data_IF_044188687246
#
_entry.id   IF_044188687246
#
_cell.length_a   1.000
_cell.length_b   1.000
_cell.length_c   1.000
_cell.angle_alpha   90.00
_cell.angle_beta   90.00
_cell.angle_gamma   90.00
#
_symmetry.space_group_name_H-M   'P 1'
#
loop_
_entity.id
_entity.type
_entity.pdbx_description
1 polymer ?
#
# COMPACT_ATOMS: atom_id res chain seq x y z
N UNK A 1 48.33 5.01 11.99
CA UNK A 1 47.26 4.29 12.52
C UNK A 1 46.29 4.85 10.83
N UNK A 2 46.09 3.76 10.21
CA UNK A 2 44.93 4.24 8.85
C UNK A 2 43.61 4.18 9.33
N UNK A 3 43.04 5.25 8.70
CA UNK A 3 41.99 5.94 8.58
C UNK A 3 41.18 5.01 7.51
N UNK A 4 40.67 3.92 8.08
CA UNK A 4 39.95 2.66 7.19
C UNK A 4 38.56 2.87 6.76
N UNK A 5 37.78 3.62 7.34
CA UNK A 5 36.12 3.52 7.51
C UNK A 5 35.38 4.88 7.29
N UNK A 6 36.48 5.55 6.23
CA UNK A 6 34.91 6.52 5.54
C UNK A 6 34.34 5.61 4.43
N UNK A 7 33.11 5.69 5.33
CA UNK A 7 31.78 5.02 4.74
C UNK A 7 31.52 6.05 3.58
N UNK A 8 31.87 6.38 1.98
CA UNK A 8 31.54 6.90 1.09
C UNK A 8 29.80 6.72 0.98
N UNK A 9 29.23 7.83 0.90
CA UNK A 9 27.44 8.28 1.70
C UNK A 9 26.98 7.68 0.08
N UNK A 10 25.67 7.03 0.37
CA UNK A 10 25.26 7.05 -0.93
C UNK A 10 24.88 8.19 -1.55
N UNK A 11 25.41 8.34 -2.70
CA UNK A 11 24.97 9.44 -3.54
C UNK A 11 23.64 9.43 -4.11
N UNK A 12 22.89 9.53 -4.39
CA UNK A 12 21.50 9.43 -5.73
C UNK A 12 21.51 10.89 -6.34
N UNK A 13 20.60 11.11 -7.36
CA UNK A 13 20.51 12.29 -8.42
C UNK A 13 19.10 11.96 -8.25
N UNK A 14 18.21 12.96 -7.67
CA UNK A 14 16.49 13.30 -7.50
C UNK A 14 16.44 14.43 -8.55
N UNK A 15 15.44 13.75 -8.86
CA UNK A 15 14.65 15.06 -9.97
C UNK A 15 13.14 15.29 -8.92
N UNK A 16 13.30 17.04 -8.12
CA UNK A 16 12.08 16.97 -7.50
C UNK A 16 11.05 17.34 -8.26
N UNK A 17 11.08 18.53 -8.96
CA UNK A 17 10.46 19.00 -9.88
C UNK A 17 10.78 19.58 -11.23
N UNK A 18 9.96 19.38 -12.54
CA UNK A 18 10.49 19.72 -13.86
C UNK A 18 10.02 21.19 -13.77
N UNK A 19 10.51 21.61 -14.59
CA UNK A 19 9.48 23.34 -15.11
C UNK A 19 9.66 23.07 -16.74
N UNK A 20 8.72 24.13 -17.55
CA UNK A 20 8.95 24.16 -18.54
C UNK A 20 10.23 25.23 -19.57
N UNK A 21 11.56 25.27 -18.75
CA UNK A 21 12.64 25.48 -18.93
C UNK A 21 13.92 24.30 -18.70
N UNK A 22 13.42 23.07 -18.13
CA UNK A 22 14.68 21.82 -18.05
C UNK A 22 13.67 21.12 -16.22
N UNK A 23 14.22 20.51 -16.47
CA UNK A 23 14.28 19.66 -15.37
C UNK A 23 15.35 19.85 -14.30
N UNK A 24 14.76 20.34 -12.84
CA UNK A 24 16.55 20.84 -11.90
C UNK A 24 16.89 19.03 -11.39
N UNK A 25 17.97 18.88 -11.64
CA UNK A 25 18.47 17.41 -11.53
C UNK A 25 19.14 18.08 -9.82
N UNK A 26 19.10 16.90 -8.93
CA UNK A 26 20.09 17.38 -7.70
C UNK A 26 20.66 16.44 -7.33
N UNK A 27 21.72 16.11 -7.31
CA UNK A 27 22.45 15.00 -6.39
C UNK A 27 22.11 15.52 -4.69
N UNK A 28 21.44 14.77 -4.15
CA UNK A 28 21.00 14.45 -2.81
C UNK A 28 21.86 13.45 -2.29
N UNK A 29 21.80 12.84 -0.79
CA UNK A 29 21.96 12.24 0.17
C UNK A 29 20.69 11.63 0.29
N UNK A 30 20.24 10.02 -0.32
CA UNK A 30 19.72 9.02 0.17
C UNK A 30 19.69 8.54 1.63
N UNK A 31 18.63 8.37 2.56
CA UNK A 31 19.03 7.74 3.83
C UNK A 31 17.41 7.71 4.83
N UNK A 32 17.36 6.36 5.07
CA UNK A 32 16.65 5.92 5.75
C UNK A 32 14.99 6.67 4.82
N UNK A 33 14.73 6.10 4.08
CA UNK A 33 14.03 6.00 3.11
C UNK A 33 13.38 7.96 2.50
N UNK A 34 14.20 8.81 3.07
CA UNK A 34 14.21 9.78 3.09
C UNK A 34 15.29 10.78 2.10
N UNK A 35 15.51 11.56 1.13
CA UNK A 35 16.22 12.69 1.03
C UNK A 35 16.77 13.56 1.78
N UNK A 36 18.31 13.82 2.01
CA UNK A 36 18.71 14.94 2.59
C UNK A 36 19.45 15.94 1.94
N UNK A 37 19.06 17.27 2.26
CA UNK A 37 19.94 18.14 1.37
C UNK A 37 20.88 19.31 2.03
N UNK A 38 21.75 19.58 2.18
CA UNK A 38 22.51 20.53 2.39
C UNK A 38 21.91 22.28 2.31
N UNK A 39 21.71 22.98 2.76
CA UNK A 39 21.47 24.32 2.89
C UNK A 39 21.32 25.15 1.71
N UNK A 40 23.05 24.70 1.13
CA UNK A 40 23.60 25.64 0.14
C UNK A 40 22.98 24.75 -1.28
N UNK A 41 22.59 23.63 -1.18
CA UNK A 41 21.79 22.89 -2.33
C UNK A 41 20.03 23.20 -2.13
N UNK A 42 20.07 23.42 -0.95
CA UNK A 42 18.42 24.10 -0.82
C UNK A 42 18.20 25.45 -1.37
N UNK A 43 19.47 25.99 -1.22
CA UNK A 43 19.55 27.37 -1.85
C UNK A 43 19.22 27.46 -3.51
N UNK A 44 20.14 26.35 -3.55
CA UNK A 44 20.13 26.30 -5.63
C UNK A 44 19.20 26.05 -6.03
N UNK A 45 18.47 25.21 -5.27
CA UNK A 45 17.13 24.41 -5.61
C UNK A 45 16.16 25.22 -6.21
N UNK A 46 15.81 26.59 -5.16
CA UNK A 46 14.96 27.48 -5.21
C UNK A 46 15.44 28.89 -5.57
N UNK A 47 17.12 28.90 -5.89
CA UNK A 47 17.87 30.18 -6.45
C UNK A 47 17.71 31.16 -5.83
N UNK A 48 17.80 31.17 -4.35
CA UNK A 48 17.70 31.95 -3.59
C UNK A 48 19.41 31.74 -2.74
N UNK A 49 19.41 33.11 -1.63
CA UNK A 49 20.77 32.79 -0.67
C UNK A 49 20.29 32.05 0.25
N UNK A 50 21.38 31.66 0.55
CA UNK A 50 21.84 30.25 1.65
C UNK A 50 21.22 30.93 3.05
N UNK A 51 21.10 32.33 2.95
CA UNK A 51 21.00 33.25 4.42
C UNK A 51 19.18 33.85 4.51
N UNK A 52 18.71 33.47 3.44
CA UNK A 52 17.25 33.18 3.09
C UNK A 52 16.71 31.89 3.45
N UNK A 53 17.65 30.77 3.21
CA UNK A 53 17.09 29.25 3.89
C UNK A 53 17.68 29.60 5.26
N UNK A 54 18.49 29.95 5.89
CA UNK A 54 18.24 29.81 7.38
C UNK A 54 17.15 30.16 8.11
N UNK A 55 16.66 31.74 7.45
CA UNK A 55 15.58 32.22 7.77
C UNK A 55 14.07 31.47 7.89
N UNK A 56 14.02 30.91 6.72
CA UNK A 56 13.14 30.27 6.43
C UNK A 56 12.90 28.70 7.67
N UNK A 57 14.15 28.18 7.67
CA UNK A 57 14.66 26.71 8.66
C UNK A 57 13.96 27.51 10.37
N UNK A 58 14.79 28.27 10.29
CA UNK A 58 14.40 28.78 11.79
C UNK A 58 12.82 29.54 12.10
N UNK A 59 12.28 30.07 10.88
CA UNK A 59 11.02 29.71 10.95
C UNK A 59 9.71 29.17 11.40
N UNK A 60 10.41 27.71 10.47
CA UNK A 60 9.31 26.66 10.17
C UNK A 60 9.49 26.20 11.66
N UNK A 61 10.92 25.81 12.72
CA UNK A 61 11.00 25.49 13.75
C UNK A 61 10.31 26.28 14.81
N UNK A 62 10.58 28.15 14.90
CA UNK A 62 9.99 28.60 15.64
C UNK A 62 8.08 28.37 15.85
N UNK A 63 7.74 28.25 14.56
CA UNK A 63 6.38 28.20 14.71
C UNK A 63 5.79 26.63 14.80
N UNK A 64 6.94 25.72 15.03
CA UNK A 64 6.48 24.08 15.80
C UNK A 64 6.19 23.75 14.44
N UNK A 65 5.87 24.02 13.03
CA UNK A 65 5.81 23.26 11.98
C UNK A 65 6.58 21.90 11.69
N UNK A 66 7.87 21.72 12.22
CA UNK A 66 8.63 20.50 12.25
C UNK A 66 10.01 20.41 13.55
N UNK A 67 10.08 19.73 13.83
CA UNK A 67 10.80 19.10 15.03
C UNK A 67 12.31 19.57 14.44
N UNK A 68 13.00 20.37 15.34
CA UNK A 68 14.52 20.37 14.36
C UNK A 68 15.39 18.91 14.69
N UNK A 69 15.27 18.22 15.67
CA UNK A 69 15.79 16.81 16.04
C UNK A 69 16.04 16.04 15.24
N UNK A 70 14.33 15.54 14.58
CA UNK A 70 13.97 14.59 13.55
C UNK A 70 14.44 15.13 11.84
N UNK A 71 14.31 16.38 11.87
CA UNK A 71 14.18 17.14 10.51
C UNK A 71 15.88 17.44 9.85
N UNK A 72 16.80 17.71 11.16
CA UNK A 72 17.96 18.37 10.77
C UNK A 72 19.25 17.30 11.35
N UNK A 73 20.39 16.66 10.29
CA UNK A 73 21.34 16.33 11.05
C UNK A 73 22.49 16.27 10.02
N UNK A 74 23.62 15.83 11.09
CA UNK A 74 24.89 16.85 10.97
C UNK A 74 25.78 16.05 9.71
N UNK A 75 26.24 15.67 9.10
CA UNK A 75 26.85 14.89 7.84
C UNK A 75 27.88 15.13 8.04
N UNK A 76 29.01 14.35 8.04
CA UNK A 76 31.07 14.59 7.84
C UNK A 76 30.68 14.95 6.10
N UNK A 77 31.12 15.93 5.37
CA UNK A 77 31.46 16.35 4.09
C UNK A 77 33.03 16.27 3.27
N UNK A 78 33.47 15.68 2.65
CA UNK A 78 35.07 15.51 2.23
C UNK A 78 35.41 16.50 0.96
N UNK A 79 35.99 16.92 1.16
CA UNK A 79 35.69 18.02 -0.11
C UNK A 79 37.08 18.77 -0.12
N UNK A 80 37.81 18.04 -1.37
CA UNK A 80 39.41 18.52 -2.04
C UNK A 80 39.08 20.36 -2.29
N UNK A 81 40.19 20.75 -1.48
CA UNK A 81 40.37 22.23 -1.43
C UNK A 81 41.94 22.51 -1.67
N UNK A 82 41.94 22.73 -2.98
CA UNK A 82 43.59 22.34 -4.05
C UNK A 82 44.00 20.89 -3.29
N UNK A 83 45.14 21.32 -3.09
CA UNK A 83 46.22 20.06 -2.72
C UNK A 83 45.61 19.35 -1.16
N UNK A 84 44.65 19.73 -0.27
CA UNK A 84 44.51 18.99 1.06
C UNK A 84 42.84 18.98 0.92
N UNK A 85 42.75 17.78 1.63
CA UNK A 85 41.42 16.98 1.74
C UNK A 85 40.77 18.03 3.21
N UNK A 86 39.87 18.72 3.37
CA UNK A 86 39.03 19.57 4.01
C UNK A 86 38.14 18.37 5.17
N UNK A 87 37.58 17.98 5.72
CA UNK A 87 36.76 17.26 6.45
C UNK A 87 36.07 18.49 7.42
N UNK A 88 34.33 18.37 6.75
CA UNK A 88 33.79 19.28 7.33
C UNK A 88 32.33 19.00 8.41
N UNK A 89 31.42 19.30 9.39
CA UNK A 89 30.31 18.51 9.53
C UNK A 89 29.37 19.72 9.10
N UNK A 90 28.76 19.25 7.94
CA UNK A 90 27.30 19.95 7.34
C UNK A 90 26.50 19.68 8.02
N UNK A 91 25.15 20.73 8.03
CA UNK A 91 24.02 20.00 8.29
C UNK A 91 23.08 20.01 6.94
N UNK A 92 22.55 18.78 7.53
CA UNK A 92 21.72 18.39 6.21
C UNK A 92 20.08 18.13 6.69
N UNK A 93 19.49 18.78 5.59
CA UNK A 93 18.12 18.97 6.03
C UNK A 93 16.76 17.81 5.34
N UNK A 94 15.70 17.25 5.86
CA UNK A 94 15.39 15.77 5.48
C UNK A 94 14.48 16.52 3.75
N UNK A 95 13.27 15.77 3.47
CA UNK A 95 12.36 15.99 2.64
C UNK A 95 11.54 17.30 3.24
N UNK A 96 11.20 16.70 4.62
CA UNK A 96 9.76 17.59 4.75
C UNK A 96 10.44 19.45 4.95
N UNK A 97 11.14 19.76 5.38
CA UNK A 97 11.79 20.57 5.92
C UNK A 97 12.27 21.79 4.09
N UNK A 98 12.68 21.08 3.33
CA UNK A 98 13.10 20.88 1.47
C UNK A 98 11.41 21.95 1.16
N UNK A 99 10.74 20.87 1.44
CA UNK A 99 8.99 21.16 0.85
C UNK A 99 8.37 22.09 1.72
N UNK A 100 8.65 22.05 2.97
CA UNK A 100 8.27 23.55 3.74
C UNK A 100 8.74 25.03 3.40
N UNK A 101 10.49 24.61 2.85
CA UNK A 101 11.17 25.85 2.20
C UNK A 101 10.50 26.25 0.80
N UNK A 102 10.13 25.03 0.52
CA UNK A 102 9.47 25.52 -0.93
C UNK A 102 8.31 26.12 -0.78
N UNK A 103 7.48 26.27 -0.12
CA UNK A 103 6.24 26.87 -0.18
C UNK A 103 6.29 28.62 0.36
N UNK A 104 7.21 28.55 1.41
CA UNK A 104 7.56 29.75 1.87
C UNK A 104 8.40 30.91 0.94
N UNK A 105 9.42 30.22 0.02
CA UNK A 105 10.37 30.77 -0.83
C UNK A 105 9.63 32.17 -1.84
N UNK A 106 9.83 32.89 -1.90
CA UNK A 106 9.64 34.01 -2.91
C UNK A 106 10.54 34.36 -4.57
N UNK A 107 10.70 33.15 -5.00
CA UNK A 107 11.62 32.99 -6.37
C UNK A 107 11.00 32.64 -7.65
N UNK A 108 11.10 32.72 -8.48
CA UNK A 108 10.58 31.97 -9.73
C UNK A 108 10.72 30.23 -9.79
N UNK A 109 11.72 29.97 -9.01
CA UNK A 109 11.76 28.48 -8.75
C UNK A 109 10.42 28.62 -7.48
N UNK A 110 10.55 29.05 -6.96
CA UNK A 110 9.94 28.92 -6.09
C UNK A 110 8.10 28.85 -6.05
N UNK A 111 7.51 29.43 -6.88
CA UNK A 111 6.87 30.06 -8.10
C UNK A 111 6.08 28.49 -8.66
N UNK A 112 7.29 28.29 -9.50
CA UNK A 112 7.59 26.78 -10.24
C UNK A 112 7.18 25.87 -8.89
N UNK A 113 7.48 25.32 -8.54
CA UNK A 113 7.66 24.75 -7.01
C UNK A 113 6.13 24.91 -6.53
N UNK A 114 5.32 25.94 -6.53
CA UNK A 114 4.24 25.84 -5.70
C UNK A 114 2.92 25.53 -7.23
N UNK A 115 3.20 25.80 -7.95
CA UNK A 115 2.42 25.56 -9.39
C UNK A 115 2.55 24.19 -9.61
N UNK A 116 3.62 23.45 -9.58
CA UNK A 116 3.75 22.13 -9.85
C UNK A 116 3.06 21.53 -8.48
N UNK A 117 3.23 21.64 -6.78
CA UNK A 117 2.81 21.24 -6.15
C UNK A 117 1.55 21.24 -6.00
N UNK A 118 0.58 22.29 -6.10
CA UNK A 118 -0.66 22.57 -6.33
C UNK A 118 -1.26 21.49 -7.76
N UNK A 119 -0.46 21.45 -8.93
CA UNK A 119 -1.20 20.65 -10.03
C UNK A 119 -1.09 18.93 -9.15
N UNK A 120 -0.26 18.39 -8.53
CA UNK A 120 0.09 17.25 -7.87
C UNK A 120 -1.10 17.21 -7.19
N UNK A 121 -1.23 17.54 -6.02
CA UNK A 121 -1.99 17.69 -5.37
C UNK A 121 -3.60 17.97 -5.95
N UNK A 122 -4.08 18.68 -6.94
CA UNK A 122 -5.52 18.79 -7.48
C UNK A 122 -5.57 17.59 -8.46
N UNK A 123 -4.50 16.76 -8.78
CA UNK A 123 -4.57 15.16 -9.57
C UNK A 123 -4.91 14.13 -8.33
N UNK A 124 -4.23 14.25 -7.57
CA UNK A 124 -4.24 13.14 -6.25
C UNK A 124 -5.75 13.33 -5.69
N UNK A 125 -6.25 14.61 -5.83
CA UNK A 125 -8.04 14.56 -4.98
C UNK A 125 -9.07 14.55 -5.85
N UNK A 126 -8.73 14.82 -7.37
CA UNK A 126 -9.64 14.63 -8.23
C UNK A 126 -9.63 12.91 -8.82
N UNK A 127 -8.28 12.09 -9.14
CA UNK A 127 -7.89 11.12 -9.90
C UNK A 127 -8.11 9.72 -8.50
N UNK A 128 -7.85 10.15 -7.51
CA UNK A 128 -7.22 9.46 -6.37
C UNK A 128 -5.31 8.89 -6.11
N UNK A 129 -4.71 9.22 -7.25
CA UNK A 129 -3.29 8.93 -7.60
C UNK A 129 -2.81 9.83 -8.33
N UNK A 130 -0.75 10.16 -8.22
CA UNK A 130 -0.42 10.62 -8.69
C UNK A 130 0.76 9.48 -9.43
N UNK A 131 1.51 9.49 -10.45
CA UNK A 131 2.50 8.78 -10.81
C UNK A 131 3.57 10.13 -11.24
N UNK A 132 4.80 9.61 -11.23
CA UNK A 132 6.26 9.90 -12.21
C UNK A 132 5.99 8.88 -13.05
N UNK A 133 5.50 8.90 -14.03
CA UNK A 133 5.97 8.08 -15.43
C UNK A 133 7.67 8.17 -15.95
N UNK A 134 7.75 8.74 -16.02
CA UNK A 134 9.33 8.64 -16.45
C UNK A 134 10.27 8.12 -15.75
N UNK A 135 10.21 8.70 -14.37
CA UNK A 135 10.99 7.70 -13.36
C UNK A 135 10.75 6.41 -13.53
N UNK A 136 9.33 5.64 -13.19
CA UNK A 136 9.23 4.17 -13.03
C UNK A 136 9.03 3.86 -14.65
N UNK A 137 9.51 4.02 -16.07
CA UNK A 137 9.74 3.82 -17.02
C UNK A 137 11.39 3.64 -16.95
N UNK A 138 12.25 4.22 -16.19
CA UNK A 138 13.78 4.41 -16.47
C UNK A 138 14.30 4.39 -14.45
N UNK A 139 13.95 2.96 -14.49
CA UNK A 139 14.46 2.78 -12.98
C UNK A 139 15.95 2.72 -12.55
N UNK A 140 16.85 3.51 -11.49
CA UNK A 140 17.93 3.73 -11.33
C UNK A 140 18.39 2.85 -11.94
N UNK A 141 19.33 2.99 -13.16
CA UNK A 141 20.68 1.82 -13.62
C UNK A 141 22.17 2.44 -12.79
N UNK A 142 22.44 1.16 -12.40
CA UNK A 142 23.49 1.19 -11.93
C UNK A 142 23.48 1.71 -9.94
N UNK A 143 24.96 2.33 -9.38
CA UNK A 143 24.92 2.53 -7.63
C UNK A 143 24.27 3.64 -7.45
N UNK A 144 22.89 4.19 -7.77
CA UNK A 144 21.78 5.47 -7.58
C UNK A 144 21.77 4.12 -6.35
N UNK A 145 21.15 5.20 -4.78
CA UNK A 145 21.18 5.16 -3.83
C UNK A 145 19.49 5.06 -3.76
N UNK A 146 18.32 5.47 -4.75
CA UNK A 146 17.28 5.98 -4.87
C UNK A 146 16.84 4.69 -4.75
N UNK A 147 15.67 4.02 -3.65
CA UNK A 147 15.30 2.83 -3.84
C UNK A 147 13.98 2.88 -5.27
N UNK A 148 13.90 1.65 -6.11
CA UNK A 148 12.77 1.60 -6.85
C UNK A 148 11.78 1.00 -6.49
N UNK A 149 10.76 2.02 -6.36
CA UNK A 149 8.78 1.26 -5.62
C UNK A 149 8.61 0.65 -6.45
N UNK A 150 8.66 0.31 -7.53
CA UNK A 150 7.84 0.09 -9.28
C UNK A 150 6.95 -0.87 -8.44
N UNK A 151 7.94 -2.61 -7.68
CA UNK A 151 7.40 -3.57 -7.60
C UNK A 151 6.02 -3.04 -5.83
N UNK A 152 6.24 -2.31 -5.33
CA UNK A 152 5.49 -1.95 -4.35
C UNK A 152 4.08 -1.32 -5.14
N UNK A 153 4.09 -0.39 -5.58
CA UNK A 153 2.98 0.12 -6.44
C UNK A 153 2.71 -0.99 -7.47
N UNK A 154 3.22 -1.59 -8.45
CA UNK A 154 2.47 -2.99 -8.79
C UNK A 154 1.63 -4.07 -7.76
N UNK A 155 2.13 -4.24 -6.55
CA UNK A 155 1.25 -4.68 -5.14
C UNK A 155 0.23 -3.83 -5.53
N UNK A 156 0.44 -3.31 -4.82
CA UNK A 156 -0.61 -1.82 -4.47
C UNK A 156 -2.29 -2.21 -5.25
N UNK A 157 -2.17 -1.60 -6.89
CA UNK A 157 -2.31 -2.28 -7.66
C UNK A 157 -3.01 -3.23 -7.72
N UNK A 158 -2.27 -4.51 -7.97
CA UNK A 158 -3.23 -6.28 -7.71
C UNK A 158 -4.01 -6.37 -6.38
N UNK A 159 -3.84 -5.46 -5.29
CA UNK A 159 -4.53 -5.24 -4.38
C UNK A 159 -5.78 -4.89 -4.64
N UNK A 160 -5.64 -3.75 -5.08
CA UNK A 160 -6.74 -2.68 -5.63
C UNK A 160 -7.89 -3.40 -6.73
N UNK A 161 -7.40 -4.29 -7.59
CA UNK A 161 -7.66 -4.56 -8.88
C UNK A 161 -8.14 -5.92 -7.64
N UNK A 162 -7.59 -6.67 -6.68
CA UNK A 162 -8.67 -7.71 -6.27
C UNK A 162 -9.54 -7.67 -5.29
N UNK A 163 -9.57 -6.14 -5.07
CA UNK A 163 -10.61 -6.09 -3.95
C UNK A 163 -12.38 -6.46 -4.72
N UNK A 164 -12.82 -7.18 -3.50
CA UNK A 164 -14.14 -7.95 -4.15
C UNK A 164 -14.94 -6.96 -5.00
N UNK A 165 -15.55 -5.61 -4.57
CA UNK A 165 -15.98 -4.93 -5.56
C UNK A 165 -15.37 -4.21 -7.13
N UNK A 166 -13.98 -4.28 -7.23
CA UNK A 166 -14.04 -4.41 -8.20
C UNK A 166 -13.36 -5.09 -9.13
N UNK A 167 -13.45 -6.58 -8.50
CA UNK A 167 -13.17 -8.01 -9.19
C UNK A 167 -14.64 -8.11 -9.50
N UNK A 168 -16.17 -8.40 -8.66
CA UNK A 168 -17.10 -7.63 -8.72
C UNK A 168 -17.78 -6.98 -10.21
N UNK A 169 -17.14 -5.95 -10.07
CA UNK A 169 -17.70 -4.95 -10.91
C UNK A 169 -16.64 -5.50 -12.68
N UNK A 170 -15.73 -5.95 -12.73
CA UNK A 170 -15.04 -6.06 -13.49
C UNK A 170 -15.53 -7.75 -14.47
N UNK A 171 -15.69 -8.37 -13.44
CA UNK A 171 -16.42 -9.84 -13.98
C UNK A 171 -17.96 -9.50 -14.22
N UNK A 172 -18.72 -8.88 -14.10
CA UNK A 172 -19.78 -8.34 -13.79
C UNK A 172 -19.46 -7.86 -15.31
N UNK A 173 -19.20 -6.80 -15.50
CA UNK A 173 -18.85 -6.08 -17.18
C UNK A 173 -18.55 -7.03 -18.39
N UNK A 174 -17.37 -7.91 -18.22
CA UNK A 174 -17.01 -8.76 -18.99
C UNK A 174 -17.96 -10.01 -19.32
N UNK A 175 -18.61 -10.71 -18.44
CA UNK A 175 -20.02 -11.38 -17.89
C UNK A 175 -21.20 -11.28 -19.10
N UNK A 176 -21.14 -9.51 -18.56
CA UNK A 176 -22.46 -9.31 -19.20
C UNK A 176 -22.85 -9.04 -20.74
N UNK A 177 -21.43 -9.59 -21.14
CA UNK A 177 -21.10 -9.49 -22.71
C UNK A 177 -21.53 -11.25 -22.95
N UNK A 178 -21.71 -12.03 -22.66
CA UNK A 178 -22.14 -13.53 -22.49
C UNK A 178 -23.70 -13.25 -23.12
N UNK A 179 -24.05 -14.12 -24.13
CA UNK A 179 -25.44 -14.17 -24.39
C UNK A 179 -26.60 -14.85 -23.65
N UNK A 180 -26.12 -14.90 -22.80
CA UNK A 180 -27.28 -15.50 -21.67
C UNK A 180 -27.75 -14.85 -20.33
N UNK A 181 -26.47 -13.62 -20.49
CA UNK A 181 -26.03 -13.29 -18.90
C UNK A 181 -27.55 -12.17 -18.46
N UNK A 182 -28.40 -12.50 -17.32
CA UNK A 182 -29.17 -11.98 -16.90
C UNK A 182 -29.22 -11.60 -15.22
N UNK A 183 -28.73 -10.62 -15.16
CA UNK A 183 -28.57 -10.52 -13.53
C UNK A 183 -29.57 -10.63 -12.22
N UNK A 184 -30.94 -10.84 -12.75
CA UNK A 184 -32.50 -11.25 -12.06
C UNK A 184 -32.24 -13.02 -11.57
N UNK A 185 -31.30 -13.72 -12.51
CA UNK A 185 -31.77 -14.98 -12.56
C UNK A 185 -30.74 -15.95 -11.39
N UNK A 186 -31.25 -16.57 -11.14
CA UNK A 186 -30.52 -17.54 -9.67
C UNK A 186 -29.34 -18.38 -10.09
N UNK A 187 -29.32 -18.80 -11.70
CA UNK A 187 -28.20 -19.64 -12.49
C UNK A 187 -26.83 -18.32 -12.18
N UNK A 188 -27.14 -16.99 -12.86
CA UNK A 188 -26.16 -15.91 -12.49
C UNK A 188 -25.46 -15.84 -11.19
N UNK A 189 -26.50 -15.90 -10.01
CA UNK A 189 -25.91 -15.89 -9.05
C UNK A 189 -25.25 -17.07 -8.30
N UNK A 190 -25.49 -17.95 -8.84
CA UNK A 190 -24.49 -19.48 -8.72
C UNK A 190 -23.50 -20.19 -9.66
N UNK A 191 -23.66 -18.52 -10.56
CA UNK A 191 -22.74 -19.32 -11.86
C UNK A 191 -21.28 -18.16 -10.57
N UNK A 192 -21.31 -17.10 -9.95
CA UNK A 192 -20.67 -16.21 -9.21
C UNK A 192 -20.12 -16.93 -8.31
N UNK A 193 -20.78 -17.27 -7.28
CA UNK A 193 -20.78 -18.15 -6.22
C UNK A 193 -19.48 -19.15 -6.87
N UNK A 194 -19.70 -19.97 -8.14
CA UNK A 194 -19.18 -21.45 -7.72
C UNK A 194 -17.80 -20.63 -8.06
N UNK A 195 -17.14 -19.45 -8.98
CA UNK A 195 -16.13 -18.85 -9.82
C UNK A 195 -15.12 -18.10 -8.20
N UNK A 196 -15.89 -17.44 -7.55
CA UNK A 196 -15.31 -17.45 -6.27
C UNK A 196 -14.91 -18.65 -5.26
N UNK A 197 -15.79 -19.55 -5.26
CA UNK A 197 -15.10 -20.69 -4.49
C UNK A 197 -13.77 -21.69 -5.24
N UNK A 198 -13.84 -21.89 -6.90
CA UNK A 198 -12.91 -21.73 -7.44
C UNK A 198 -11.72 -21.31 -7.30
N UNK A 199 -11.81 -20.06 -7.31
CA UNK A 199 -10.38 -19.17 -6.77
C UNK A 199 -10.44 -19.27 -5.21
N UNK A 200 -11.08 -19.07 -4.44
CA UNK A 200 -10.56 -19.70 -2.93
C UNK A 200 -9.81 -20.70 -3.04
N UNK A 201 -10.59 -21.82 -3.29
CA UNK A 201 -10.22 -23.06 -3.19
C UNK A 201 -8.65 -22.98 -4.02
N UNK A 202 -8.25 -22.50 -5.32
CA UNK A 202 -6.76 -22.48 -5.66
C UNK A 202 -6.06 -21.56 -4.93
N UNK A 203 -5.92 -21.29 -4.16
CA UNK A 203 -5.04 -20.58 -3.55
C UNK A 203 -5.38 -20.89 -2.39
N UNK A 204 -5.85 -21.79 -1.22
CA UNK A 204 -5.78 -22.39 0.08
C UNK A 204 -6.44 -23.56 0.53
N UNK A 205 -6.70 -24.04 -0.77
CA UNK A 205 -7.26 -25.91 -0.75
C UNK A 205 -8.56 -26.01 0.06
N UNK A 206 -9.28 -24.94 0.50
CA UNK A 206 -11.01 -24.50 0.93
C UNK A 206 -11.28 -23.86 -0.11
N UNK A 207 -12.85 -24.12 -0.16
CA UNK A 207 -14.03 -23.17 -0.49
C UNK A 207 -14.17 -22.22 0.72
N UNK A 208 -15.11 -21.01 0.24
CA UNK A 208 -15.04 -20.02 1.39
C UNK A 208 -15.74 -20.68 2.47
N UNK A 209 -16.66 -21.68 2.64
CA UNK A 209 -17.43 -21.91 3.31
C UNK A 209 -16.71 -22.64 4.57
N UNK A 210 -15.72 -23.91 3.62
CA UNK A 210 -14.84 -24.82 4.75
C UNK A 210 -13.08 -24.14 5.03
N UNK A 211 -12.88 -23.30 4.39
CA UNK A 211 -12.03 -21.67 5.29
C UNK A 211 -12.73 -21.03 6.41
N UNK A 212 -13.91 -20.39 6.72
CA UNK A 212 -14.27 -19.88 7.57
C UNK A 212 -14.62 -21.46 8.59
N UNK A 213 -15.07 -22.35 8.28
CA UNK A 213 -15.62 -23.36 9.01
C UNK A 213 -14.23 -23.91 9.83
N UNK A 214 -12.81 -23.60 9.39
CA UNK A 214 -11.73 -24.38 9.34
C UNK A 214 -11.42 -23.65 10.74
N UNK A 215 -10.91 -22.33 10.20
CA UNK A 215 -10.05 -20.75 10.51
C UNK A 215 -10.72 -20.36 11.80
N UNK A 216 -12.48 -20.28 11.92
CA UNK A 216 -13.18 -19.46 12.78
C UNK A 216 -12.85 -20.24 14.33
N UNK A 217 -12.43 -19.47 15.28
CA UNK A 217 -12.28 -19.95 16.46
C UNK A 217 -11.87 -18.98 17.13
N UNK A 218 -12.90 -19.08 18.84
CA UNK A 218 -12.89 -17.98 19.83
C UNK A 218 -11.81 -17.81 20.51
N UNK A 219 -10.88 -18.84 20.44
CA UNK A 219 -9.64 -18.99 21.42
C UNK A 219 -8.20 -18.40 20.89
N UNK A 220 -8.50 -17.94 19.74
CA UNK A 220 -7.50 -17.42 18.57
C UNK A 220 -7.12 -15.68 18.88
N UNK A 221 -6.49 -15.01 18.77
CA UNK A 221 -6.59 -13.68 18.78
C UNK A 221 -7.40 -13.04 17.45
N UNK A 222 -7.75 -12.50 17.68
CA UNK A 222 -9.30 -11.66 16.74
C UNK A 222 -9.79 -12.74 15.93
N UNK A 223 -10.57 -14.21 16.72
CA UNK A 223 -10.90 -15.55 16.87
C UNK A 223 -10.43 -16.05 14.94
N UNK A 224 -9.13 -15.40 14.79
CA UNK A 224 -8.39 -16.54 13.58
C UNK A 224 -8.93 -15.57 12.68
N UNK A 225 -9.01 -14.21 12.24
CA UNK A 225 -9.36 -13.01 11.71
C UNK A 225 -7.84 -12.65 11.41
N UNK A 226 -7.44 -12.11 9.99
CA UNK A 226 -6.21 -11.28 10.16
C UNK A 226 -6.44 -10.16 9.12
N UNK A 227 -7.54 -9.81 8.82
CA UNK A 227 -8.01 -8.53 8.06
C UNK A 227 -9.74 -8.57 8.86
N UNK A 228 -9.97 -7.26 9.26
CA UNK A 228 -11.23 -6.86 9.97
C UNK A 228 -10.90 -5.22 9.66
N UNK A 229 -12.45 -4.68 9.67
CA UNK A 229 -12.92 -3.35 9.23
C UNK A 229 -12.94 -2.81 11.13
N UNK A 230 -12.63 -1.91 11.04
CA UNK A 230 -12.10 -0.80 12.21
C UNK A 230 -11.17 -1.24 13.20
N UNK A 231 -11.89 -0.51 14.77
CA UNK A 231 -10.80 -1.39 15.61
C UNK A 231 -10.99 -2.27 16.16
N UNK A 232 -12.18 -3.06 16.46
CA UNK A 232 -12.69 -4.36 16.84
C UNK A 232 -13.65 -5.16 15.67
N UNK A 233 -13.21 -6.71 16.06
CA UNK A 233 -13.62 -7.49 15.24
C UNK A 233 -15.57 -7.41 15.73
N UNK A 234 -16.42 -7.23 14.37
CA UNK A 234 -17.45 -7.56 14.45
C UNK A 234 -18.00 -8.79 14.01
N UNK A 235 -19.37 -8.99 13.98
CA UNK A 235 -20.03 -9.85 13.54
C UNK A 235 -20.07 -10.56 11.97
N UNK A 236 -20.29 -8.80 11.27
CA UNK A 236 -20.48 -9.33 9.81
C UNK A 236 -19.04 -9.69 9.46
N UNK A 237 -17.92 -9.56 10.38
CA UNK A 237 -16.25 -9.49 9.36
C UNK A 237 -16.10 -11.93 9.38
N UNK A 238 -17.09 -11.78 10.75
CA UNK A 238 -16.32 -12.85 11.06
C UNK A 238 -16.83 -14.33 9.42
N UNK A 239 -18.24 -14.33 8.53
CA UNK A 239 -18.80 -14.93 7.75
C UNK A 239 -17.90 -14.45 6.49
N UNK A 240 -16.93 -13.51 6.43
CA UNK A 240 -15.87 -13.18 5.42
C UNK A 240 -14.78 -13.67 5.27
N UNK A 241 -15.04 -14.74 4.31
CA UNK A 241 -13.65 -16.03 4.40
C UNK A 241 -12.63 -15.59 3.61
N UNK A 242 -12.46 -14.27 3.05
CA UNK A 242 -11.64 -13.29 2.68
C UNK A 242 -10.64 -12.94 3.93
N UNK A 243 -10.96 -12.75 4.97
CA UNK A 243 -10.81 -11.94 6.10
C UNK A 243 -9.79 -12.76 7.14
N UNK A 244 -9.88 -14.09 6.83
CA UNK A 244 -9.47 -15.24 7.48
C UNK A 244 -7.87 -15.58 6.54
N UNK A 245 -7.28 -15.11 5.38
CA UNK A 245 -6.22 -15.77 4.62
C UNK A 245 -5.74 -15.09 4.89
N UNK A 246 -4.01 -15.77 4.97
CA UNK A 246 -2.87 -14.80 5.20
C UNK A 246 -2.71 -13.96 4.36
N UNK A 247 -1.26 -13.55 4.41
CA UNK A 247 -0.66 -12.72 3.88
C UNK A 247 0.12 -13.56 2.49
N UNK A 248 0.43 -14.72 2.16
CA UNK A 248 0.55 -15.12 1.52
C UNK A 248 -0.34 -15.74 0.49
N UNK A 249 -1.57 -15.94 1.05
CA UNK A 249 -2.77 -16.57 0.34
C UNK A 249 -3.58 -15.39 -0.23
N UNK A 250 -3.43 -14.39 0.40
CA UNK A 250 -3.98 -12.79 -0.33
C UNK A 250 -3.55 -12.10 -1.31
N UNK A 251 -2.33 -12.64 -1.44
CA UNK A 251 -0.77 -12.46 -2.58
C UNK A 251 -1.50 -13.51 -3.83
N UNK A 252 -1.30 -14.22 -3.37
CA UNK A 252 -1.83 -15.64 -4.28
C UNK A 252 -2.97 -15.46 -5.22
N UNK A 253 -4.01 -15.62 -4.48
CA UNK A 253 -5.57 -15.09 -4.47
C UNK A 253 -5.62 -13.74 -5.33
N UNK A 254 -4.88 -12.32 -5.05
CA UNK A 254 -4.63 -10.89 -5.76
C UNK A 254 -4.22 -11.56 -7.09
N UNK A 255 -3.26 -12.17 -7.06
CA UNK A 255 -2.13 -12.69 -8.30
C UNK A 255 -3.60 -13.63 -9.39
N UNK A 256 -4.28 -15.03 -9.26
CA UNK A 256 -5.23 -15.74 -9.89
C UNK A 256 -6.30 -14.65 -10.05
N UNK A 257 -6.87 -13.82 -9.23
CA UNK A 257 -7.85 -13.10 -9.93
C UNK A 257 -7.45 -12.40 -11.01
N UNK A 258 -6.22 -11.61 -10.77
CA UNK A 258 -6.03 -11.11 -11.68
C UNK A 258 -5.51 -11.54 -13.36
N UNK A 259 -4.53 -12.30 -13.26
CA UNK A 259 -4.24 -13.31 -14.64
C UNK A 259 -5.89 -13.63 -14.70
N UNK A 260 -6.73 -13.98 -14.31
CA UNK A 260 -8.05 -14.79 -14.52
C UNK A 260 -8.77 -13.29 -15.40
N UNK A 261 -9.06 -12.47 -14.62
CA UNK A 261 -9.93 -10.91 -15.31
C UNK A 261 -8.74 -10.65 -16.50
N UNK A 262 -7.44 -10.66 -16.73
CA UNK A 262 -7.09 -9.82 -18.05
C UNK A 262 -7.07 -11.33 -19.07
N UNK A 263 -6.80 -12.48 -18.69
CA UNK A 263 -7.59 -13.83 -19.89
C UNK A 263 -8.79 -13.61 -20.20
N UNK A 264 -10.07 -13.21 -19.49
CA UNK A 264 -11.51 -13.13 -19.36
C UNK A 264 -11.83 -11.93 -20.60
N UNK A 265 -10.82 -10.96 -19.77
CA UNK A 265 -11.09 -9.31 -20.63
C UNK A 265 -10.45 -9.47 -22.28
N UNK A 266 -9.55 -10.34 -22.87
CA UNK A 266 -8.94 -10.70 -24.36
C UNK A 266 -9.79 -11.64 -24.76
N UNK A 267 -10.52 -12.64 -24.06
CA UNK A 267 -11.51 -13.48 -24.71
C UNK A 267 -12.54 -12.88 -24.96
N UNK A 268 -13.18 -11.43 -24.50
CA UNK A 268 -14.43 -11.18 -24.71
C UNK A 268 -14.31 -10.06 -25.68
N UNK A 269 -13.36 -9.52 -26.05
CA UNK A 269 -12.63 -8.87 -26.91
C UNK A 269 -12.10 -9.61 -28.10
N UNK A 270 -12.25 -10.55 -27.99
CA UNK A 270 -11.93 -11.31 -29.64
C UNK A 270 -13.68 -11.67 -29.73
N UNK A 271 -14.76 -11.27 -29.70
CA UNK A 271 -15.85 -11.13 -29.95
C UNK A 271 -16.36 -12.65 -30.14
N UNK A 272 -16.08 -13.56 -29.40
CA UNK A 272 -16.29 -15.02 -29.01
C UNK A 272 -18.02 -14.72 -28.28
N UNK A 273 -18.75 -15.19 -28.98
CA UNK A 273 -20.08 -15.14 -28.32
C UNK A 273 -19.95 -16.44 -27.17
N UNK A 274 -19.91 -15.58 -25.83
CA UNK A 274 -19.45 -17.13 -24.78
C UNK A 274 -20.76 -16.64 -24.09
N UNK A 275 -21.17 -18.18 -23.33
CA UNK A 275 -21.88 -18.29 -22.25
C UNK A 275 -21.91 -18.45 -21.18
N UNK A 276 -22.39 -18.41 -20.75
CA UNK A 276 -21.75 -18.18 -18.84
C UNK A 276 -21.48 -19.85 -18.41
N UNK A 277 -21.51 -20.66 -18.53
CA UNK A 277 -21.11 -21.58 -18.82
C UNK A 277 -19.61 -22.67 -19.38
N UNK A 278 -19.55 -22.09 -20.57
CA UNK A 278 -18.17 -21.62 -21.46
C UNK A 278 -17.17 -21.27 -20.36
N UNK A 279 -17.63 -20.11 -19.11
CA UNK A 279 -16.97 -19.50 -18.44
C UNK A 279 -16.53 -19.96 -17.63
N UNK A 280 -17.09 -21.10 -16.86
CA UNK A 280 -16.87 -21.99 -16.14
C UNK A 280 -15.51 -23.18 -16.29
N UNK A 281 -16.09 -23.74 -17.55
CA UNK A 281 -15.41 -24.38 -18.16
C UNK A 281 -13.64 -24.02 -18.67
N UNK A 282 -13.90 -22.68 -19.25
CA UNK A 282 -12.74 -21.93 -19.32
C UNK A 282 -11.75 -21.06 -17.52
N UNK A 283 -12.13 -20.90 -16.39
CA UNK A 283 -11.81 -20.99 -15.59
C UNK A 283 -11.18 -22.39 -15.06
N UNK A 284 -11.64 -23.53 -15.07
CA UNK A 284 -10.84 -24.46 -15.13
C UNK A 284 -9.93 -24.86 -15.93
N UNK A 285 -10.19 -24.71 -16.75
CA UNK A 285 -9.07 -24.75 -17.82
C UNK A 285 -7.26 -23.87 -17.85
N UNK A 286 -8.13 -22.35 -17.35
CA UNK A 286 -7.24 -21.30 -16.66
C UNK A 286 -6.58 -21.96 -15.50
N UNK A 287 -7.29 -22.54 -14.61
CA UNK A 287 -6.64 -22.97 -13.19
C UNK A 287 -5.42 -24.54 -13.19
N UNK A 288 -6.18 -24.92 -14.17
CA UNK A 288 -5.30 -26.02 -14.80
C UNK A 288 -4.04 -26.26 -15.79
N UNK A 289 -3.85 -24.99 -16.36
CA UNK A 289 -2.66 -24.27 -16.92
C UNK A 289 -2.19 -23.81 -16.15
N UNK A 290 -2.27 -23.22 -14.98
CA UNK A 290 -1.41 -22.63 -14.26
C UNK A 290 -0.69 -23.65 -13.64
N UNK A 291 -1.27 -24.70 -13.01
CA UNK A 291 -0.90 -25.76 -12.27
C UNK A 291 -1.41 -25.99 -10.65
N UNK A 292 -2.94 -25.44 -11.03
CA UNK A 292 -3.49 -24.92 -9.61
C UNK A 292 -4.32 -26.06 -9.35
N UNK A 293 -4.42 -26.45 -8.51
CA UNK A 293 -6.19 -27.56 -8.15
C UNK A 293 -7.42 -26.76 -8.31
N UNK A 294 -8.07 -27.50 -8.99
CA UNK A 294 -9.72 -27.10 -9.66
C UNK A 294 -10.68 -27.45 -8.85
N UNK A 295 -11.35 -27.07 -7.62
CA UNK A 295 -12.36 -27.76 -7.20
C UNK A 295 -13.34 -28.30 -7.74
N UNK A 296 -13.14 -29.84 -7.51
CA UNK A 296 -14.68 -30.41 -8.12
C UNK A 296 -15.62 -30.46 -7.38
N UNK A 297 -16.50 -29.99 -7.56
CA UNK A 297 -18.28 -29.94 -6.89
C UNK A 297 -18.41 -29.09 -5.94
N UNK A 298 -19.28 -28.78 -4.93
CA UNK A 298 -19.19 -27.60 -4.29
C UNK A 298 -18.75 -27.63 -3.56
N UNK A 299 -18.11 -28.45 -3.19
CA UNK A 299 -17.66 -28.67 -1.43
C UNK A 299 -17.94 -29.63 -0.99
N UNK A 300 -17.54 -29.73 0.68
CA UNK A 300 -18.14 -30.23 1.68
C UNK A 300 -18.66 -29.48 2.68
N UNK A 301 -18.89 -28.38 2.98
CA UNK A 301 -19.64 -27.48 4.25
C UNK A 301 -20.28 -26.18 3.39
N UNK A 302 -21.64 -26.35 3.66
CA UNK A 302 -22.70 -25.71 3.52
C UNK A 302 -22.75 -24.23 3.63
N UNK A 303 -22.89 -23.15 3.13
CA UNK A 303 -22.21 -21.73 3.56
C UNK A 303 -23.44 -21.44 4.88
N UNK A 304 -24.48 -22.08 4.90
CA UNK A 304 -25.47 -21.45 6.30
C UNK A 304 -24.40 -22.34 7.42
N UNK A 305 -23.80 -23.26 7.30
CA UNK A 305 -23.11 -24.33 8.71
C UNK A 305 -22.33 -23.60 8.99
N UNK A 306 -21.63 -23.01 8.27
CA UNK A 306 -20.20 -22.06 8.12
C UNK A 306 -20.28 -20.77 9.05
N UNK A 307 -20.92 -20.22 8.11
CA UNK A 307 -21.95 -18.88 9.03
C UNK A 307 -22.48 -19.11 10.18
N UNK A 308 -23.14 -20.21 10.67
CA UNK A 308 -23.35 -20.54 12.16
C UNK A 308 -22.73 -20.97 13.28
N UNK A 309 -21.51 -21.72 12.53
CA UNK A 309 -20.20 -22.12 13.37
C UNK A 309 -19.89 -20.75 13.73
N UNK A 310 -19.39 -19.90 13.26
CA UNK A 310 -18.36 -18.41 12.76
C UNK A 310 -19.42 -17.26 13.95
N UNK A 311 -20.79 -17.77 14.16
CA UNK A 311 -21.73 -16.68 14.79
C UNK A 311 -21.59 -17.22 16.18
N UNK A 312 -21.51 -18.35 16.17
CA UNK A 312 -21.36 -19.05 17.70
C UNK A 312 -20.33 -19.01 18.07
N UNK A 313 -18.89 -19.07 17.08
CA UNK A 313 -17.69 -18.46 18.02
C UNK A 313 -17.35 -17.04 18.05
N UNK A 314 -17.95 -16.52 17.71
CA UNK A 314 -18.19 -14.75 17.90
C UNK A 314 -18.31 -14.73 19.37
N UNK A 315 -19.89 -14.96 19.62
CA UNK A 315 -20.70 -14.79 20.57
C UNK A 315 -19.90 -15.13 21.98
N UNK A 316 -18.78 -16.03 21.86
CA UNK A 316 -18.26 -16.53 22.86
C UNK A 316 -16.75 -15.24 22.82
N UNK A 317 -16.36 -15.45 21.77
CA UNK A 317 -15.04 -14.36 21.46
C UNK A 317 -15.35 -13.05 22.38
N UNK A 318 -16.63 -12.53 21.68
CA UNK A 318 -17.42 -11.05 22.71
C UNK A 318 -17.78 -11.30 24.04
N UNK A 319 -18.22 -12.57 24.48
CA UNK A 319 -18.37 -12.77 26.20
C UNK A 319 -16.60 -12.45 26.74
N UNK A 320 -15.89 -12.96 26.22
CA UNK A 320 -14.50 -13.07 26.97
C UNK A 320 -13.73 -12.15 26.37
N UNK A 321 -13.92 -11.29 25.61
CA UNK A 321 -13.29 -9.82 25.36
C UNK A 321 -14.10 -9.32 26.30
N UNK A 322 -15.50 -8.86 26.48
CA UNK A 322 -15.92 -8.41 27.75
C UNK A 322 -15.38 -8.46 29.04
N UNK A 323 -15.73 -9.44 29.31
CA UNK A 323 -14.94 -10.03 30.55
C UNK A 323 -13.45 -9.52 31.12
N UNK A 324 -12.47 -9.46 29.96
CA UNK A 324 -11.35 -8.83 29.65
C UNK A 324 -11.35 -7.51 30.37
N UNK A 325 -11.97 -6.26 29.18
CA UNK A 325 -12.67 -5.52 29.90
C UNK A 325 -13.07 -4.53 30.90
N UNK A 326 -14.09 -5.72 31.51
CA UNK A 326 -14.16 -5.46 33.06
C UNK A 326 -13.49 -5.35 33.95
N UNK A 327 -12.81 -6.96 33.84
CA UNK A 327 -11.78 -6.98 34.55
C UNK A 327 -10.11 -5.80 35.06
N UNK A 328 -10.12 -4.80 33.57
CA UNK A 328 -8.88 -4.14 32.98
C UNK A 328 -9.55 -2.99 33.52
N UNK A 329 -11.11 -2.21 33.40
CA UNK A 329 -11.51 -1.12 34.22
C UNK A 329 -11.84 -1.24 35.44
N UNK A 330 -12.04 -2.56 36.17
CA UNK A 330 -11.91 -2.62 38.02
C UNK A 330 -10.26 -2.47 38.24
N UNK A 331 -9.03 -3.04 37.64
CA UNK A 331 -8.11 -2.73 38.10
C UNK A 331 -7.73 -0.77 37.78
N UNK A 332 -7.70 -0.63 37.17
CA UNK A 332 -7.87 0.75 36.58
C UNK A 332 -8.34 1.92 37.59
N UNK A 333 -9.96 1.48 37.93
CA UNK A 333 -10.62 1.94 38.98
C UNK A 333 -10.07 2.05 40.70
N UNK A 334 -9.09 0.82 40.70
CA UNK A 334 -8.64 0.88 41.78
C UNK A 334 -7.26 1.31 42.11
N UNK A 335 -5.95 1.46 40.88
CA UNK A 335 -5.27 1.97 40.49
C UNK A 335 -5.55 3.25 41.04
N UNK A 336 -6.68 4.29 40.42
CA UNK A 336 -7.32 5.37 40.56
C UNK A 336 -6.97 5.71 42.17
N UNK A 337 -7.80 5.16 42.78
CA UNK A 337 -8.22 4.83 44.23
C UNK A 337 -6.86 4.93 45.15
N UNK A 338 -5.85 4.30 44.76
CA UNK A 338 -4.80 4.23 45.33
C UNK A 338 -3.82 5.17 45.22
N UNK A 339 -4.36 6.14 44.07
CA UNK A 339 -3.10 7.20 43.90
C UNK A 339 -3.60 8.78 44.75
N UNK A 340 -5.09 8.41 45.01
CA UNK A 340 -6.08 9.32 45.65
C UNK A 340 -5.63 9.37 46.78
N UNK A 341 -4.37 8.52 47.37
CA UNK A 341 -4.15 8.19 49.32
C UNK A 341 -2.48 8.53 49.10
#
# INVERSE_FOLDING_TARGET
MTDENLTLSPAGEFVIFSSGDGEVRIECRFEQETLWLPQATIAHLYQVTPQAITQHIKAIYEEGELEQDATCKPYLQVQQEGDRKVSRKTLHYNLAVILAVGYRVRSPRGVQFRQWATQTLQEYLIKGFVMDDERLKNPPVGPSAVPDYFDEMLERIRDIRASERRVYLRVREIFALAADYQPSLKETTQFFQTIQNKLHFACTGYTAAELIQNRADANKPHMGLTSYKGEEVRKSDVTVAKNYLNQNEVSELNRVVNMWLDFAEDQARRRQQVFLHDWQEKLDQFLQFNDREVLQGPGTIGKKTADEKAQAEYSQFAEQRRRLKEAEGEKDITALRQWEK
#
